data_IF_226060153333
#
_entry.id   IF_226060153333
#
_cell.length_a   1.000
_cell.length_b   1.000
_cell.length_c   1.000
_cell.angle_alpha   90.00
_cell.angle_beta   90.00
_cell.angle_gamma   90.00
#
_symmetry.space_group_name_H-M   'P 1'
#
loop_
_entity.id
_entity.type
_entity.pdbx_description
1 polymer ?
#
# COMPACT_ATOMS: atom_id res chain seq x y z
N UNK A 1 -78.16 -63.88 -26.90
CA UNK A 1 -77.82 -62.73 -25.98
C UNK A 1 -76.45 -62.88 -25.88
N UNK A 2 -75.57 -63.64 -26.70
CA UNK A 2 -74.04 -63.56 -26.18
C UNK A 2 -73.06 -63.06 -27.24
N UNK A 3 -74.14 -62.68 -28.75
CA UNK A 3 -72.93 -62.24 -29.42
C UNK A 3 -72.83 -60.84 -29.47
N UNK A 4 -73.72 -60.07 -28.93
CA UNK A 4 -73.65 -58.54 -28.61
C UNK A 4 -72.70 -58.19 -27.30
N UNK A 5 -72.93 -59.39 -26.29
CA UNK A 5 -71.88 -59.37 -24.85
C UNK A 5 -70.18 -59.31 -25.66
N UNK A 6 -69.64 -60.75 -26.88
CA UNK A 6 -68.83 -60.46 -26.66
C UNK A 6 -67.89 -59.33 -27.81
N UNK A 7 -68.76 -58.71 -28.31
CA UNK A 7 -68.59 -57.35 -29.30
C UNK A 7 -68.11 -56.31 -28.41
N UNK A 8 -69.26 -56.23 -27.52
CA UNK A 8 -69.04 -54.83 -26.30
C UNK A 8 -67.73 -55.05 -25.94
N UNK A 9 -67.65 -56.39 -25.25
CA UNK A 9 -66.16 -57.27 -24.49
C UNK A 9 -64.90 -56.83 -25.13
N UNK A 10 -65.09 -57.68 -26.60
CA UNK A 10 -63.76 -56.81 -27.71
C UNK A 10 -63.48 -55.05 -28.19
N UNK A 11 -64.73 -54.66 -27.78
CA UNK A 11 -64.53 -53.24 -28.24
C UNK A 11 -63.98 -53.00 -26.81
N UNK A 12 -64.30 -52.80 -25.41
CA UNK A 12 -64.13 -52.46 -24.12
C UNK A 12 -62.37 -53.03 -23.87
N UNK A 13 -61.83 -53.96 -24.92
CA UNK A 13 -60.61 -54.69 -24.78
C UNK A 13 -59.49 -54.06 -25.12
N UNK A 14 -60.07 -53.83 -26.88
CA UNK A 14 -59.35 -52.85 -27.47
C UNK A 14 -59.20 -51.73 -27.21
N UNK A 15 -60.24 -50.50 -26.48
CA UNK A 15 -59.94 -49.72 -26.05
C UNK A 15 -59.20 -49.28 -24.53
N UNK A 16 -59.23 -50.71 -24.03
CA UNK A 16 -58.30 -50.37 -22.51
C UNK A 16 -56.74 -51.27 -23.39
N UNK A 17 -56.64 -51.57 -23.89
CA UNK A 17 -55.70 -51.60 -24.71
C UNK A 17 -54.91 -50.76 -25.55
N UNK A 18 -56.06 -49.83 -25.84
CA UNK A 18 -55.45 -48.88 -26.42
C UNK A 18 -54.86 -47.33 -25.82
N UNK A 19 -55.42 -47.76 -24.91
CA UNK A 19 -55.21 -46.59 -24.07
C UNK A 19 -54.31 -46.84 -22.53
N UNK A 20 -53.65 -48.37 -22.53
CA UNK A 20 -52.85 -48.62 -21.74
C UNK A 20 -51.24 -48.63 -22.73
N UNK A 21 -51.33 -48.66 -24.02
CA UNK A 21 -50.05 -48.31 -24.92
C UNK A 21 -49.74 -47.34 -24.97
N UNK A 22 -51.04 -46.34 -24.81
CA UNK A 22 -50.85 -44.10 -25.10
C UNK A 22 -50.17 -44.24 -23.88
N UNK A 23 -50.52 -44.62 -22.60
CA UNK A 23 -50.03 -44.27 -21.28
C UNK A 23 -48.97 -44.52 -20.98
N UNK A 24 -48.33 -46.04 -21.74
CA UNK A 24 -46.68 -46.07 -21.65
C UNK A 24 -46.18 -45.85 -22.92
N UNK A 25 -46.33 -44.72 -24.10
CA UNK A 25 -45.75 -44.12 -24.47
C UNK A 25 -46.01 -42.53 -23.70
N UNK A 26 -46.65 -42.02 -23.36
CA UNK A 26 -46.70 -40.71 -22.66
C UNK A 26 -45.66 -41.09 -21.34
N UNK A 27 -45.58 -42.54 -20.79
CA UNK A 27 -44.75 -42.37 -19.01
C UNK A 27 -42.95 -42.59 -19.92
N UNK A 28 -43.17 -43.04 -21.48
CA UNK A 28 -41.91 -42.95 -21.55
C UNK A 28 -41.39 -41.83 -22.07
N UNK A 29 -42.01 -40.71 -22.76
CA UNK A 29 -42.07 -39.56 -23.05
C UNK A 29 -41.24 -38.75 -21.60
N UNK A 30 -42.30 -38.72 -20.93
CA UNK A 30 -41.78 -38.27 -19.59
C UNK A 30 -40.25 -37.98 -19.07
N UNK A 31 -40.30 -39.78 -19.62
CA UNK A 31 -38.71 -40.42 -18.48
C UNK A 31 -37.64 -39.74 -19.72
N UNK A 32 -37.93 -39.45 -20.63
CA UNK A 32 -37.15 -38.82 -21.73
C UNK A 32 -36.60 -37.10 -21.26
N UNK A 33 -37.72 -36.64 -21.22
CA UNK A 33 -38.24 -35.02 -20.89
C UNK A 33 -37.27 -34.83 -19.82
N UNK A 34 -37.81 -35.66 -18.54
CA UNK A 34 -36.54 -35.82 -17.17
C UNK A 34 -34.99 -36.16 -17.61
N UNK A 35 -34.72 -36.91 -17.90
CA UNK A 35 -33.30 -37.22 -18.35
C UNK A 35 -32.83 -36.22 -19.08
N UNK A 36 -33.62 -35.62 -20.16
CA UNK A 36 -32.57 -34.20 -20.86
C UNK A 36 -32.70 -33.32 -19.82
N UNK A 37 -33.84 -32.53 -18.98
CA UNK A 37 -33.58 -31.70 -18.07
C UNK A 37 -32.17 -32.08 -17.19
N UNK A 38 -32.35 -32.77 -16.55
CA UNK A 38 -31.03 -33.42 -15.59
C UNK A 38 -29.42 -33.07 -16.13
N UNK A 39 -29.78 -33.53 -17.61
CA UNK A 39 -28.72 -33.82 -18.26
C UNK A 39 -28.15 -31.98 -18.57
N UNK A 40 -29.32 -31.56 -18.94
CA UNK A 40 -28.94 -29.80 -19.28
C UNK A 40 -28.62 -29.36 -17.64
N UNK A 41 -29.24 -29.50 -16.87
CA UNK A 41 -28.79 -28.96 -15.24
C UNK A 41 -27.59 -29.62 -14.85
N UNK A 42 -27.11 -30.81 -14.86
CA UNK A 42 -25.68 -30.78 -14.74
C UNK A 42 -24.94 -30.32 -15.38
N UNK A 43 -24.78 -29.94 -16.89
CA UNK A 43 -24.45 -29.83 -17.87
C UNK A 43 -24.09 -27.75 -17.60
N UNK A 44 -24.95 -27.39 -16.94
CA UNK A 44 -25.25 -26.00 -17.06
C UNK A 44 -24.69 -25.88 -15.05
N UNK A 45 -24.38 -26.84 -14.60
CA UNK A 45 -23.38 -26.43 -13.64
C UNK A 45 -22.20 -26.90 -13.49
N UNK A 46 -22.18 -28.19 -14.36
CA UNK A 46 -20.08 -27.77 -14.83
C UNK A 46 -19.66 -27.05 -15.51
N UNK A 47 -20.66 -26.28 -16.54
CA UNK A 47 -19.67 -24.86 -17.00
C UNK A 47 -19.98 -24.06 -16.48
N UNK A 48 -21.13 -24.18 -15.50
CA UNK A 48 -20.85 -22.86 -14.20
C UNK A 48 -19.68 -23.17 -13.27
N UNK A 49 -19.20 -24.49 -12.84
CA UNK A 49 -18.36 -24.56 -12.39
C UNK A 49 -16.86 -24.54 -13.18
N UNK A 50 -17.21 -25.15 -14.08
CA UNK A 50 -15.45 -24.32 -14.58
C UNK A 50 -15.21 -23.16 -15.34
N UNK A 51 -16.46 -22.22 -15.44
CA UNK A 51 -16.02 -20.49 -15.47
C UNK A 51 -16.29 -19.85 -14.07
N UNK A 52 -16.64 -20.35 -13.32
CA UNK A 52 -16.65 -19.35 -11.94
C UNK A 52 -15.46 -19.32 -11.26
N UNK A 53 -14.84 -20.71 -10.86
CA UNK A 53 -13.65 -21.19 -10.19
C UNK A 53 -12.41 -20.67 -10.51
N UNK A 54 -11.84 -20.21 -11.84
CA UNK A 54 -10.69 -19.98 -12.22
C UNK A 54 -10.67 -17.49 -12.54
N UNK A 55 -12.59 -18.27 -12.42
CA UNK A 55 -12.56 -16.29 -12.15
C UNK A 55 -12.83 -15.63 -10.53
N UNK A 56 -13.35 -16.60 -9.74
CA UNK A 56 -12.55 -16.59 -8.72
C UNK A 56 -11.05 -16.21 -7.96
N UNK A 57 -10.23 -17.35 -8.39
CA UNK A 57 -8.63 -16.93 -8.23
C UNK A 57 -8.16 -16.28 -8.80
N UNK A 58 -8.16 -15.27 -10.52
CA UNK A 58 -8.28 -14.29 -10.90
C UNK A 58 -8.78 -12.97 -9.93
N UNK A 59 -9.64 -12.87 -9.45
CA UNK A 59 -10.42 -12.06 -8.52
C UNK A 59 -9.40 -11.84 -7.60
N UNK A 60 -9.03 -12.72 -6.82
CA UNK A 60 -8.02 -13.17 -5.45
C UNK A 60 -6.92 -12.65 -6.08
N UNK A 61 -6.46 -13.26 -7.17
CA UNK A 61 -5.11 -12.61 -7.83
C UNK A 61 -5.07 -10.76 -7.86
N UNK A 62 -5.95 -10.32 -8.85
CA UNK A 62 -6.25 -9.06 -8.62
C UNK A 62 -6.19 -8.70 -7.41
N UNK A 63 -6.92 -8.68 -6.55
CA UNK A 63 -6.97 -8.28 -5.12
C UNK A 63 -5.49 -8.04 -3.99
N UNK A 64 -4.51 -9.23 -4.54
CA UNK A 64 -3.26 -9.28 -3.88
C UNK A 64 -2.76 -8.47 -4.94
N UNK A 65 -2.43 -8.36 -5.88
CA UNK A 65 -1.93 -7.05 -6.76
C UNK A 65 -2.37 -6.06 -6.60
N UNK A 66 -3.49 -5.26 -6.07
CA UNK A 66 -4.00 -3.79 -5.75
C UNK A 66 -3.61 -3.71 -4.27
N UNK A 67 -3.63 -4.76 -3.52
CA UNK A 67 -3.50 -4.57 -1.60
C UNK A 67 -1.95 -4.18 -2.10
N UNK A 68 -1.12 -5.19 -2.35
CA UNK A 68 0.47 -5.04 -2.65
C UNK A 68 1.04 -3.31 -3.22
N UNK A 69 0.25 -3.15 -4.44
CA UNK A 69 0.84 -1.46 -5.28
C UNK A 69 0.26 -0.34 -4.05
N UNK A 70 -0.95 -0.34 -3.32
CA UNK A 70 -1.48 0.35 -2.41
C UNK A 70 -0.62 0.51 -1.32
N UNK A 71 0.08 -0.44 -0.93
CA UNK A 71 0.86 -0.33 0.35
C UNK A 71 2.20 -0.05 -0.37
N UNK A 72 2.75 -0.04 -1.49
CA UNK A 72 4.18 0.13 -2.21
C UNK A 72 3.94 1.66 -2.06
N UNK A 73 2.97 1.91 -2.59
CA UNK A 73 2.15 3.58 -3.15
C UNK A 73 2.59 4.11 -1.99
N UNK A 74 1.88 4.14 -0.59
CA UNK A 74 1.57 4.74 0.46
C UNK A 74 2.94 4.63 1.43
N UNK A 75 3.95 3.26 1.38
CA UNK A 75 5.34 3.67 1.75
C UNK A 75 6.62 3.90 1.44
N UNK A 76 6.02 4.51 0.00
CA UNK A 76 6.57 5.65 -1.02
C UNK A 76 6.45 6.99 -0.70
N UNK A 77 5.41 7.50 -0.43
CA UNK A 77 5.09 8.46 -0.21
C UNK A 77 4.95 8.80 1.21
N UNK A 78 5.05 8.21 1.93
CA UNK A 78 5.50 7.96 3.86
C UNK A 78 7.63 8.29 3.74
N UNK A 79 7.99 7.44 2.78
CA UNK A 79 9.63 8.00 2.44
C UNK A 79 9.46 9.17 2.26
N UNK A 80 8.81 9.60 1.52
CA UNK A 80 9.63 10.32 0.99
C UNK A 80 8.76 11.86 1.72
N UNK A 81 7.98 11.75 2.21
CA UNK A 81 7.49 12.68 3.32
C UNK A 81 8.46 12.86 4.87
N UNK A 82 9.11 11.66 4.74
CA UNK A 82 10.28 11.69 6.03
C UNK A 82 11.50 12.11 5.74
N UNK A 83 11.63 12.03 4.04
CA UNK A 83 12.75 12.60 3.39
C UNK A 83 12.81 14.03 3.71
N UNK A 84 11.52 14.93 3.00
CA UNK A 84 11.29 16.14 2.90
C UNK A 84 11.28 16.54 4.79
N UNK A 85 10.70 16.00 5.31
CA UNK A 85 10.74 16.10 7.26
C UNK A 85 12.75 15.82 7.66
N UNK A 86 13.39 15.56 7.04
CA UNK A 86 14.37 15.60 7.46
C UNK A 86 14.99 16.41 7.02
N UNK A 87 14.84 16.88 5.55
CA UNK A 87 15.74 18.23 4.95
C UNK A 87 15.12 19.52 5.76
N UNK A 88 13.85 19.33 5.81
CA UNK A 88 13.22 20.69 6.58
C UNK A 88 14.05 20.88 8.00
N UNK A 89 14.44 20.33 8.44
CA UNK A 89 14.96 20.20 10.02
C UNK A 89 16.54 20.58 9.52
N UNK A 90 17.11 20.07 9.04
CA UNK A 90 18.62 20.44 8.12
C UNK A 90 18.24 22.24 7.94
N UNK A 91 17.46 22.30 7.14
CA UNK A 91 17.20 24.03 7.09
C UNK A 91 16.60 24.85 7.75
N UNK A 92 16.05 24.39 8.80
CA UNK A 92 15.65 25.64 10.17
C UNK A 92 17.11 25.11 10.85
N UNK A 93 17.66 24.44 11.23
CA UNK A 93 18.90 24.50 12.10
C UNK A 93 19.92 25.38 11.16
N UNK A 94 19.90 25.42 9.80
CA UNK A 94 20.73 26.76 9.11
C UNK A 94 20.57 28.02 9.42
N UNK A 95 18.90 27.81 9.42
CA UNK A 95 18.27 29.48 10.11
C UNK A 95 18.90 29.71 11.33
N UNK A 96 18.87 28.70 12.16
CA UNK A 96 18.97 28.90 13.53
C UNK A 96 21.09 29.30 13.80
N UNK A 97 22.01 28.81 12.71
CA UNK A 97 23.13 28.97 12.73
C UNK A 97 23.09 30.79 12.14
N UNK A 98 22.46 30.94 11.17
CA UNK A 98 22.53 32.36 10.59
C UNK A 98 22.18 33.41 11.73
N UNK A 99 20.89 33.09 12.48
CA UNK A 99 20.93 33.74 13.78
C UNK A 99 21.87 34.35 14.29
N UNK A 100 22.19 32.72 14.80
CA UNK A 100 23.78 33.22 15.75
C UNK A 100 24.94 34.08 15.05
N UNK A 101 25.09 33.59 13.90
CA UNK A 101 26.22 34.86 13.31
C UNK A 101 25.71 36.44 12.84
N UNK A 102 24.36 36.24 13.19
CA UNK A 102 23.79 37.70 12.78
C UNK A 102 23.79 38.33 14.81
N UNK A 103 23.54 37.63 15.57
CA UNK A 103 23.85 37.86 17.29
C UNK A 103 25.65 38.49 17.18
N UNK A 104 26.89 37.29 16.71
CA UNK A 104 27.86 37.63 16.43
C UNK A 104 28.42 38.93 15.64
N UNK A 105 28.04 38.82 14.75
CA UNK A 105 27.64 40.42 13.84
C UNK A 105 27.28 41.87 14.92
N UNK A 106 26.56 41.55 15.42
CA UNK A 106 25.99 42.55 16.52
C UNK A 106 26.75 42.64 17.91
N UNK A 107 27.96 41.92 17.74
CA UNK A 107 28.67 42.10 19.17
C UNK A 107 28.07 41.60 20.44
N UNK A 108 27.58 40.37 20.28
CA UNK A 108 26.25 39.97 21.66
C UNK A 108 26.71 38.21 21.20
N UNK A 109 28.18 37.82 21.68
CA UNK A 109 28.63 36.92 21.25
C UNK A 109 27.92 35.96 22.52
N UNK A 110 27.43 36.39 23.57
CA UNK A 110 26.79 35.15 24.85
C UNK A 110 25.92 35.08 24.22
N UNK A 111 24.69 35.80 23.59
CA UNK A 111 23.93 35.57 23.05
C UNK A 111 23.80 34.28 21.71
N UNK A 112 24.83 34.89 21.09
CA UNK A 112 24.82 34.01 19.79
C UNK A 112 25.35 32.95 19.76
N UNK A 113 26.45 32.79 21.08
CA UNK A 113 27.09 31.27 21.65
C UNK A 113 25.79 30.41 22.17
N UNK A 114 24.99 31.01 22.85
CA UNK A 114 23.43 30.31 23.52
C UNK A 114 22.35 29.69 22.54
N UNK A 115 23.03 30.85 21.29
CA UNK A 115 21.99 30.05 20.04
C UNK A 115 22.84 29.29 19.09
N UNK A 116 24.01 29.16 19.04
CA UNK A 116 24.79 28.09 18.45
C UNK A 116 24.96 26.89 19.16
N UNK A 117 24.99 27.08 20.48
CA UNK A 117 24.91 25.64 21.33
C UNK A 117 23.25 24.84 21.01
N UNK A 118 22.22 25.71 21.22
CA UNK A 118 20.88 25.45 20.80
C UNK A 118 21.14 24.47 19.22
N UNK A 119 21.45 24.62 18.55
CA UNK A 119 21.66 24.09 17.20
C UNK A 119 22.01 22.32 17.16
N UNK A 120 23.44 22.27 18.18
CA UNK A 120 23.89 20.90 18.72
C UNK A 120 22.74 19.80 18.24
N UNK A 121 22.18 19.86 19.82
CA UNK A 121 21.09 18.68 19.87
C UNK A 121 20.44 18.23 18.33
N UNK A 122 19.81 19.30 17.29
CA UNK A 122 19.59 19.31 15.98
C UNK A 122 20.15 18.21 15.21
N UNK A 123 21.61 19.13 15.17
CA UNK A 123 22.53 18.59 14.58
C UNK A 123 22.38 16.88 14.56
N UNK A 124 22.65 16.51 15.94
CA UNK A 124 23.26 14.57 16.56
C UNK A 124 22.17 14.14 16.12
N UNK A 125 20.74 14.60 16.49
CA UNK A 125 19.80 13.83 16.05
C UNK A 125 19.32 13.78 14.40
N UNK A 126 19.88 14.92 13.94
CA UNK A 126 19.96 14.52 12.27
C UNK A 126 21.00 13.37 11.72
N UNK A 127 21.71 13.33 12.61
CA UNK A 127 22.95 12.12 12.30
C UNK A 127 22.49 10.88 12.81
N UNK A 128 21.69 10.95 13.54
CA UNK A 128 21.28 9.62 13.95
C UNK A 128 20.28 9.10 12.79
N UNK A 129 19.22 10.10 12.52
CA UNK A 129 18.44 9.73 11.25
C UNK A 129 18.88 9.87 10.11
N UNK A 130 20.10 10.06 9.93
CA UNK A 130 21.00 10.08 8.57
C UNK A 130 21.95 9.11 8.73
N UNK A 131 21.55 7.88 8.65
CA UNK A 131 23.02 6.83 8.82
C UNK A 131 24.27 7.13 8.02
N UNK A 132 24.38 7.58 6.73
CA UNK A 132 25.44 7.59 6.00
C UNK A 132 25.74 9.05 6.03
N UNK A 133 25.15 9.73 6.95
CA UNK A 133 25.82 11.50 7.11
C UNK A 133 26.18 11.24 8.36
N UNK A 134 26.20 10.71 9.47
CA UNK A 134 26.24 10.64 10.96
C UNK A 134 27.51 11.18 11.27
N UNK A 135 28.55 10.38 10.83
CA UNK A 135 29.86 10.75 11.33
C UNK A 135 30.06 12.10 10.43
N UNK A 136 29.48 12.33 9.90
CA UNK A 136 30.23 14.30 9.57
C UNK A 136 29.26 14.89 10.08
N UNK A 137 28.01 14.90 10.41
CA UNK A 137 26.92 15.46 11.07
C UNK A 137 27.62 15.71 12.65
N UNK A 138 27.82 14.65 13.30
CA UNK A 138 28.71 14.84 14.57
C UNK A 138 29.99 15.05 14.80
N UNK A 139 30.76 14.87 13.83
CA UNK A 139 32.21 16.01 13.92
C UNK A 139 31.73 16.87 13.73
N UNK A 140 31.43 17.92 13.78
CA UNK A 140 30.36 19.59 14.05
C UNK A 140 30.57 19.84 15.17
N UNK A 141 30.26 18.90 16.35
CA UNK A 141 30.28 19.09 17.69
C UNK A 141 31.22 19.79 18.52
N UNK A 142 32.41 19.03 18.27
CA UNK A 142 33.80 19.69 18.72
C UNK A 142 33.90 21.57 17.75
N UNK A 143 33.80 21.53 16.66
CA UNK A 143 34.18 23.05 15.72
C UNK A 143 33.14 23.62 16.90
N UNK A 144 31.62 23.13 16.90
CA UNK A 144 30.69 24.31 17.44
C UNK A 144 30.98 24.46 18.70
N UNK A 145 31.44 23.35 19.74
CA UNK A 145 31.63 23.59 20.99
C UNK A 145 32.85 24.65 21.14
N UNK A 146 34.32 24.42 20.07
CA UNK A 146 35.08 25.55 20.45
C UNK A 146 34.66 27.02 20.09
N UNK A 147 33.77 27.39 18.78
CA UNK A 147 32.51 28.38 18.53
C UNK A 147 32.01 29.00 19.75
N UNK A 148 31.24 28.34 20.24
CA UNK A 148 30.42 28.20 21.53
C UNK A 148 31.92 28.93 22.39
N UNK A 149 32.64 28.39 23.00
CA UNK A 149 33.65 29.08 24.08
C UNK A 149 33.94 30.08 23.72
N UNK A 150 34.48 30.24 22.37
CA UNK A 150 35.29 31.12 21.97
C UNK A 150 34.48 32.73 22.05
N UNK A 151 33.31 33.09 21.39
CA UNK A 151 32.19 33.54 21.18
C UNK A 151 31.52 34.23 23.03
N UNK A 152 31.33 32.99 24.00
CA UNK A 152 31.66 33.18 25.13
C UNK A 152 32.72 34.13 26.13
N UNK A 153 34.17 33.62 25.40
CA UNK A 153 35.52 34.81 25.81
C UNK A 153 35.08 36.17 25.41
N UNK A 154 34.10 36.52 24.42
CA UNK A 154 34.06 37.64 23.56
C UNK A 154 35.11 37.91 22.59
N UNK A 155 36.03 36.41 22.02
CA UNK A 155 36.75 36.31 20.73
C UNK A 155 35.50 35.87 19.85
N UNK A 156 35.11 37.24 19.06
CA UNK A 156 33.66 37.28 17.69
C UNK A 156 34.61 36.96 16.34
N UNK A 157 35.84 37.16 16.73
CA UNK A 157 36.79 36.58 15.24
C UNK A 157 36.61 35.14 14.30
N UNK A 158 36.48 34.26 14.90
CA UNK A 158 35.88 32.81 14.08
C UNK A 158 34.57 32.70 14.07
N UNK A 159 34.05 32.12 12.32
CA UNK A 159 33.05 32.37 11.93
C UNK A 159 32.57 30.66 12.03
N UNK A 160 31.27 30.98 11.99
CA UNK A 160 30.39 29.25 11.78
C UNK A 160 30.76 29.14 10.33
N UNK A 161 31.38 29.18 9.21
CA UNK A 161 31.31 29.27 7.81
C UNK A 161 31.64 27.41 7.77
N UNK A 162 32.43 27.28 8.34
CA UNK A 162 32.47 25.62 8.11
C UNK A 162 31.64 24.51 8.81
N UNK A 163 30.75 25.04 9.56
CA UNK A 163 29.78 24.49 10.22
C UNK A 163 28.64 24.28 8.87
N UNK A 164 28.37 25.72 8.26
CA UNK A 164 27.38 25.75 7.48
C UNK A 164 27.65 25.51 6.18
N UNK A 165 28.92 25.35 5.71
CA UNK A 165 29.54 24.56 4.57
C UNK A 165 28.87 23.53 4.68
N UNK A 166 29.45 22.33 5.72
CA UNK A 166 28.60 21.26 5.55
C UNK A 166 27.62 21.13 5.91
N UNK A 167 26.68 21.43 6.75
CA UNK A 167 25.30 21.32 6.53
C UNK A 167 24.32 21.78 5.08
N UNK A 168 25.12 22.46 4.16
CA UNK A 168 24.23 23.01 3.23
C UNK A 168 25.41 21.68 2.14
N UNK A 169 26.33 21.61 2.16
CA UNK A 169 26.66 20.00 1.54
C UNK A 169 25.47 18.84 1.79
N UNK A 170 25.60 18.55 3.04
CA UNK A 170 24.50 17.50 3.50
C UNK A 170 22.93 17.80 2.77
N UNK A 171 22.59 18.95 2.42
CA UNK A 171 21.49 19.19 2.31
C UNK A 171 21.21 19.42 0.49
N UNK A 172 22.39 19.92 0.08
CA UNK A 172 22.33 19.13 -1.28
C UNK A 172 22.80 18.11 -1.17
N UNK A 173 23.24 17.09 -0.90
CA UNK A 173 23.72 15.41 -1.19
C UNK A 173 21.97 15.21 -0.75
N UNK A 174 20.56 15.27 -0.02
CA UNK A 174 19.49 15.20 0.37
C UNK A 174 18.96 15.54 -0.90
N UNK A 175 19.38 16.72 -1.63
CA UNK A 175 18.29 17.05 -3.06
C UNK A 175 18.54 16.10 -4.29
N UNK A 176 19.69 15.16 -4.12
CA UNK A 176 19.59 14.98 -4.82
C UNK A 176 19.69 12.71 -5.18
N UNK A 177 19.10 12.58 -3.91
CA UNK A 177 18.57 11.75 -3.65
C UNK A 177 17.00 11.39 -3.43
#
# INVERSE_FOLDING_TARGET
>A
MNLFQHLLLSLLLSLGLGLLIYLLIQNQQLQRQLAAVDALQRGSAENMGKTLIPLTEKLEAISLVTSKLSKETEDSHNKKLAHLQKRLDLYKTLGLLNQAELLRLEAKGVEAADKLASTKKIIWEAGEALADKKARLQSLMGPIDKLVAAWKAGDLSPTADTVRKELETVLGELGND
#
